data_IF_172384925160
#
_entry.id   IF_172384925160
#
_cell.length_a   1.000
_cell.length_b   1.000
_cell.length_c   1.000
_cell.angle_alpha   90.00
_cell.angle_beta   90.00
_cell.angle_gamma   90.00
#
_symmetry.space_group_name_H-M   'P 1'
#
loop_
_entity.id
_entity.type
_entity.pdbx_description
1 polymer ?
#
# COMPACT_ATOMS: atom_id res chain seq x y z
N UNK A 1 1.13 -11.10 -2.06
CA UNK A 1 1.22 -10.63 -0.82
C UNK A 1 0.06 -10.44 -0.07
N UNK A 2 -0.18 -10.68 1.02
CA UNK A 2 -0.93 -10.06 1.70
C UNK A 2 -0.89 -8.90 3.34
N UNK A 3 -1.72 -7.97 2.46
CA UNK A 3 -1.33 -6.81 4.22
C UNK A 3 -2.23 -7.33 5.19
N UNK A 4 -2.65 -7.49 6.54
CA UNK A 4 -3.52 -7.59 7.12
C UNK A 4 -3.21 -6.73 8.23
N UNK A 5 -4.80 -6.45 9.30
CA UNK A 5 -4.92 -5.25 9.84
C UNK A 5 -5.85 -5.56 10.55
N UNK A 6 -5.79 -5.61 11.94
CA UNK A 6 -7.38 -5.23 12.50
C UNK A 6 -7.32 -4.08 13.09
N UNK A 7 -9.06 -3.59 12.66
CA UNK A 7 -9.30 -1.88 12.51
C UNK A 7 -9.70 -1.62 14.08
N UNK A 8 -10.06 -2.55 14.93
CA UNK A 8 -11.43 -2.02 16.35
C UNK A 8 -10.40 -2.06 17.58
N UNK A 9 -9.16 -3.28 17.91
CA UNK A 9 -8.32 -3.60 18.93
C UNK A 9 -7.29 -3.28 19.20
N UNK A 10 -6.57 -3.19 20.43
CA UNK A 10 -5.79 -2.87 21.31
C UNK A 10 -4.93 -3.85 22.19
N UNK A 11 -3.69 -4.28 21.03
CA UNK A 11 -3.15 -5.40 21.45
C UNK A 11 -3.14 -6.51 20.13
N UNK A 12 -2.14 -6.97 20.36
CA UNK A 12 -2.22 -7.39 18.74
C UNK A 12 -2.68 -7.00 17.45
N UNK A 13 -2.81 -5.73 17.08
CA UNK A 13 -3.06 -5.30 16.28
C UNK A 13 -1.83 -4.62 15.12
N UNK A 14 -1.09 -5.37 15.12
CA UNK A 14 -0.30 -5.16 14.03
C UNK A 14 -0.51 -4.70 12.45
N UNK A 15 0.18 -4.25 11.93
CA UNK A 15 -0.21 -4.33 10.27
C UNK A 15 1.04 -5.69 9.97
N UNK A 16 0.03 -6.35 9.59
CA UNK A 16 0.84 -8.01 9.27
C UNK A 16 1.07 -8.51 7.33
N UNK A 17 2.36 -8.61 7.32
CA UNK A 17 2.49 -8.91 6.13
C UNK A 17 3.03 -9.97 5.37
N UNK A 18 2.55 -10.69 4.67
CA UNK A 18 2.54 -12.45 4.50
C UNK A 18 2.62 -11.82 2.83
N UNK A 19 4.01 -13.43 2.60
CA UNK A 19 3.68 -13.30 0.66
C UNK A 19 3.91 -14.55 0.27
N UNK A 20 4.12 -15.17 -0.68
CA UNK A 20 4.21 -16.73 -1.10
C UNK A 20 5.75 -16.72 -1.28
N UNK A 21 6.62 -15.44 -1.31
CA UNK A 21 7.80 -15.26 -1.98
C UNK A 21 8.85 -15.91 -0.99
N UNK A 22 8.95 -15.90 0.39
CA UNK A 22 9.58 -16.61 1.23
C UNK A 22 8.96 -18.17 1.85
N UNK A 23 10.34 -18.78 1.98
CA UNK A 23 9.55 -20.19 2.12
C UNK A 23 9.11 -20.04 3.47
N UNK A 24 9.02 -19.69 4.37
CA UNK A 24 8.18 -20.04 6.03
C UNK A 24 7.08 -18.72 6.33
N UNK A 25 5.94 -19.00 6.81
CA UNK A 25 4.52 -18.40 7.04
C UNK A 25 4.97 -17.65 7.79
N UNK A 26 6.10 -17.07 7.80
CA UNK A 26 6.39 -15.99 9.19
C UNK A 26 5.97 -14.33 8.66
N UNK A 27 4.82 -13.68 9.87
CA UNK A 27 4.86 -13.03 9.31
C UNK A 27 5.91 -11.23 9.63
N UNK A 28 5.79 -10.29 8.80
CA UNK A 28 6.70 -9.32 9.16
C UNK A 28 5.31 -7.89 9.38
N UNK A 29 5.90 -7.71 10.47
CA UNK A 29 5.20 -6.77 11.10
C UNK A 29 5.82 -4.95 10.70
N UNK A 30 4.64 -4.14 9.74
CA UNK A 30 5.31 -3.07 9.51
C UNK A 30 5.55 -1.72 10.45
N UNK A 31 5.57 -1.95 11.71
CA UNK A 31 5.30 -0.81 12.75
C UNK A 31 6.45 -1.67 13.45
N UNK A 32 7.35 -2.30 13.10
CA UNK A 32 8.50 -3.38 13.86
C UNK A 32 10.26 -3.48 12.90
N UNK A 33 11.18 -3.14 13.44
CA UNK A 33 12.54 -3.21 12.69
C UNK A 33 12.68 -4.87 13.09
N UNK A 34 11.97 -5.92 13.70
CA UNK A 34 12.59 -7.27 14.38
C UNK A 34 12.32 -7.81 12.71
N UNK A 35 13.37 -9.41 12.76
CA UNK A 35 12.84 -10.05 11.89
C UNK A 35 11.75 -10.87 11.92
N UNK A 36 11.63 -11.52 10.51
CA UNK A 36 10.11 -12.12 10.31
C UNK A 36 10.12 -13.21 11.70
N UNK A 37 8.83 -13.50 12.16
CA UNK A 37 8.33 -14.38 13.26
C UNK A 37 7.42 -15.17 12.72
N UNK A 38 7.36 -16.53 13.18
CA UNK A 38 5.88 -17.65 12.76
C UNK A 38 4.86 -16.97 13.86
N UNK A 39 3.51 -16.54 12.95
CA UNK A 39 2.08 -16.30 12.98
C UNK A 39 1.78 -17.60 14.15
N UNK A 40 1.34 -16.93 15.18
CA UNK A 40 0.26 -18.05 15.87
C UNK A 40 -1.16 -18.23 14.51
N UNK A 41 -1.00 -19.31 13.62
CA UNK A 41 -1.89 -20.05 13.11
C UNK A 41 -1.46 -19.74 11.83
N UNK A 42 -0.82 -19.60 10.99
CA UNK A 42 -0.21 -20.09 9.56
C UNK A 42 -1.17 -19.18 8.87
N UNK A 43 -0.55 -18.80 7.41
CA UNK A 43 -1.10 -18.53 6.10
C UNK A 43 -1.25 -19.46 4.95
N UNK A 44 -2.37 -19.61 3.93
CA UNK A 44 -2.21 -20.67 2.78
C UNK A 44 -2.70 -19.67 1.93
N UNK A 45 -1.75 -19.61 0.75
CA UNK A 45 -2.39 -18.87 0.24
C UNK A 45 -3.13 -19.95 -1.46
N UNK A 46 -3.93 -19.73 -1.83
CA UNK A 46 -5.04 -20.77 -3.07
C UNK A 46 -5.31 -19.62 -4.93
N UNK A 47 -5.04 -20.02 -5.71
CA UNK A 47 -6.01 -19.44 -7.36
C UNK A 47 -6.97 -18.70 -6.86
N UNK A 48 -7.53 -18.58 -5.50
CA UNK A 48 -8.88 -18.07 -5.21
C UNK A 48 -8.84 -16.43 -3.98
N UNK A 49 -7.37 -16.61 -3.24
CA UNK A 49 -7.42 -16.05 -2.21
C UNK A 49 -6.56 -16.44 -1.40
N UNK A 50 -6.92 -16.63 -0.26
CA UNK A 50 -5.88 -17.21 0.74
C UNK A 50 -6.47 -17.19 1.76
N UNK A 51 -6.36 -17.93 2.85
CA UNK A 51 -6.81 -17.88 4.12
C UNK A 51 -6.15 -17.72 5.18
N UNK A 52 -6.58 -16.71 6.31
CA UNK A 52 -6.02 -15.98 7.75
C UNK A 52 -5.87 -16.90 8.85
N UNK A 53 -4.90 -17.56 9.44
CA UNK A 53 -4.81 -18.02 10.56
C UNK A 53 -4.27 -17.06 11.67
N UNK A 54 -4.67 -15.54 11.76
CA UNK A 54 -4.21 -14.65 12.81
C UNK A 54 -5.39 -14.73 13.59
N UNK A 55 -4.99 -14.93 15.07
CA UNK A 55 -5.88 -15.26 16.19
C UNK A 55 -6.00 -13.95 16.25
N UNK A 56 -7.08 -13.67 15.80
CA UNK A 56 -7.95 -11.78 16.61
C UNK A 56 -8.71 -12.33 17.42
N UNK A 57 -8.23 -11.02 18.82
CA UNK A 57 -9.45 -11.22 19.65
C UNK A 57 -10.64 -10.51 19.90
N UNK A 58 -11.60 -11.79 19.81
CA UNK A 58 -13.06 -11.03 19.06
C UNK A 58 -13.72 -10.00 20.28
N UNK A 59 -14.85 -9.13 19.75
CA UNK A 59 -15.07 -9.05 18.31
C UNK A 59 -13.78 -8.28 17.60
N UNK A 60 -13.63 -8.88 16.50
CA UNK A 60 -12.41 -8.41 15.09
C UNK A 60 -13.29 -7.95 13.93
N UNK A 61 -12.74 -6.70 14.08
CA UNK A 61 -13.08 -6.13 12.28
C UNK A 61 -11.53 -6.20 11.57
N UNK A 62 -11.38 -6.64 10.61
CA UNK A 62 -10.06 -6.85 10.11
C UNK A 62 -10.15 -6.00 8.60
N UNK A 63 -8.55 -5.17 8.29
CA UNK A 63 -9.00 -4.90 6.80
C UNK A 63 -7.80 -6.20 6.14
N UNK A 64 -8.04 -6.55 4.84
CA UNK A 64 -6.77 -6.61 4.25
C UNK A 64 -7.08 -6.12 2.46
N UNK A 65 -5.70 -6.59 2.32
CA UNK A 65 -5.20 -5.77 0.85
C UNK A 65 -3.87 -6.97 -0.06
N UNK A 66 -4.86 -7.00 -0.66
CA UNK A 66 -4.08 -8.52 -1.27
C UNK A 66 -2.96 -7.74 -2.24
N UNK A 67 -1.94 -8.26 -2.98
CA UNK A 67 -1.19 -7.44 -4.13
C UNK A 67 -0.58 -8.61 -4.50
N UNK A 68 -1.19 -9.44 -6.08
CA UNK A 68 -0.83 -10.58 -7.09
C UNK A 68 0.62 -9.86 -7.64
N UNK A 69 1.45 -10.52 -7.93
CA UNK A 69 2.50 -10.32 -8.80
C UNK A 69 1.57 -10.18 -10.30
N UNK A 70 1.90 -9.02 -10.45
CA UNK A 70 1.66 -8.42 -12.19
C UNK A 70 2.31 -7.63 -12.70
N UNK A 71 2.84 -7.43 -14.05
CA UNK A 71 3.83 -6.60 -15.06
C UNK A 71 3.08 -5.62 -14.76
N UNK A 72 3.31 -3.84 -14.97
CA UNK A 72 2.57 -2.77 -14.30
C UNK A 72 1.74 -2.50 -13.10
N UNK A 73 2.13 -3.82 -12.17
CA UNK A 73 1.59 -3.63 -10.80
C UNK A 73 2.43 -3.87 -9.93
N UNK A 74 3.28 -5.25 -9.51
CA UNK A 74 3.42 -5.48 -8.12
C UNK A 74 4.26 -6.86 -8.41
N UNK A 75 5.08 -6.38 -7.93
CA UNK A 75 6.28 -7.78 -7.55
C UNK A 75 6.54 -7.92 -6.34
N UNK A 76 6.86 -9.04 -5.68
CA UNK A 76 7.48 -9.46 -4.85
C UNK A 76 8.93 -10.12 -5.05
N UNK A 77 10.33 -9.81 -4.21
CA UNK A 77 11.34 -10.27 -4.93
C UNK A 77 12.21 -10.69 -3.22
N UNK A 78 13.01 -11.68 -3.49
CA UNK A 78 14.02 -12.36 -2.19
C UNK A 78 15.17 -12.04 -3.06
N UNK A 79 15.69 -11.88 -1.94
CA UNK A 79 17.65 -11.62 -2.20
C UNK A 79 18.52 -12.16 -0.98
N UNK A 80 19.63 -12.45 -1.33
CA UNK A 80 20.46 -11.80 0.00
C UNK A 80 21.74 -11.18 -0.36
N UNK A 81 21.88 -10.36 0.57
CA UNK A 81 22.55 -9.11 0.28
C UNK A 81 24.12 -9.98 0.68
N UNK A 82 24.98 -9.28 -0.23
CA UNK A 82 26.33 -9.73 -0.69
C UNK A 82 27.34 -8.01 -0.03
N UNK A 83 27.19 -7.36 0.11
CA UNK A 83 27.56 -6.16 0.57
C UNK A 83 28.26 -4.94 -0.29
N UNK A 84 27.84 -5.49 -1.39
CA UNK A 84 28.80 -4.96 -3.02
C UNK A 84 27.61 -3.24 -3.35
N UNK A 85 28.41 -2.77 -3.06
CA UNK A 85 28.06 -1.26 -3.57
C UNK A 85 27.47 -1.01 -5.07
N UNK A 86 25.78 -0.46 -5.52
CA UNK A 86 25.89 -0.49 -6.84
C UNK A 86 25.41 -1.92 -6.94
N UNK A 87 24.70 -3.14 -6.57
CA UNK A 87 24.39 -4.14 -7.15
C UNK A 87 22.42 -3.91 -7.22
N UNK A 88 22.67 -4.55 -8.51
CA UNK A 88 21.42 -4.49 -9.32
C UNK A 88 20.44 -5.68 -8.68
N UNK A 89 18.98 -5.39 -8.50
CA UNK A 89 18.06 -6.56 -8.22
C UNK A 89 17.34 -6.45 -9.08
N UNK A 90 16.75 -7.95 -10.08
CA UNK A 90 15.73 -7.76 -10.83
C UNK A 90 14.16 -7.85 -10.54
N UNK A 91 13.77 -7.26 -10.87
CA UNK A 91 12.32 -7.36 -10.81
C UNK A 91 11.59 -7.42 -12.26
N UNK A 92 10.14 -7.45 -12.42
CA UNK A 92 9.34 -8.00 -13.35
C UNK A 92 8.00 -7.21 -13.91
N UNK A 93 8.70 -5.99 -13.38
CA UNK A 93 7.44 -4.68 -13.48
C UNK A 93 7.36 -4.19 -15.05
N UNK A 94 8.61 -4.63 -15.89
CA UNK A 94 8.22 -4.03 -17.24
C UNK A 94 8.24 -2.52 -17.49
N UNK A 95 8.07 -1.79 -16.06
CA UNK A 95 8.16 -0.63 -16.27
C UNK A 95 9.00 0.15 -14.47
N UNK A 96 9.41 1.41 -14.59
CA UNK A 96 10.28 1.72 -13.57
C UNK A 96 9.28 1.83 -12.11
N UNK A 97 9.93 0.86 -10.95
CA UNK A 97 9.26 0.83 -9.86
C UNK A 97 8.79 2.42 -8.88
N UNK A 98 7.46 3.34 -8.70
CA UNK A 98 7.09 4.14 -8.13
C UNK A 98 6.86 4.04 -6.71
N UNK A 99 7.07 2.67 -6.05
CA UNK A 99 7.38 2.98 -4.64
C UNK A 99 8.01 1.41 -4.40
N UNK A 100 9.31 1.04 -3.66
CA UNK A 100 10.00 -0.10 -3.36
C UNK A 100 9.78 -0.11 -1.47
N UNK A 101 9.93 -0.80 -1.07
CA UNK A 101 9.60 -1.39 0.39
C UNK A 101 10.75 -2.10 0.12
N UNK A 102 11.69 -2.37 1.06
CA UNK A 102 12.81 -3.40 1.14
C UNK A 102 12.92 -3.38 3.29
N UNK A 103 12.92 -4.70 3.23
CA UNK A 103 13.35 -5.31 4.69
C UNK A 103 13.91 -6.38 4.65
N UNK A 104 14.87 -6.37 5.87
CA UNK A 104 15.94 -7.31 6.01
C UNK A 104 15.12 -8.83 6.77
N UNK A 105 15.10 -9.81 6.78
CA UNK A 105 14.63 -10.98 7.04
C UNK A 105 15.68 -11.97 7.64
N UNK A 106 17.05 -11.30 7.73
CA UNK A 106 17.47 -12.44 8.82
C UNK A 106 18.46 -10.98 9.54
N UNK A 107 19.31 -12.01 10.79
CA UNK A 107 20.46 -11.45 11.72
C UNK A 107 19.12 -10.41 12.32
N UNK A 108 19.39 -9.32 13.23
CA UNK A 108 18.97 -8.70 13.75
C UNK A 108 17.64 -7.69 13.50
N UNK A 109 17.53 -8.47 12.36
CA UNK A 109 16.25 -7.50 11.97
C UNK A 109 17.52 -5.84 11.19
N UNK A 110 16.06 -4.98 10.77
CA UNK A 110 16.60 -3.25 10.16
C UNK A 110 15.43 -3.00 10.18
N UNK A 111 15.73 -1.31 9.33
CA UNK A 111 14.61 -0.47 9.41
C UNK A 111 13.80 -0.87 7.90
N UNK A 112 12.50 -1.01 7.65
CA UNK A 112 12.17 -0.88 6.48
C UNK A 112 12.57 0.23 5.63
N UNK A 113 13.24 -0.25 4.42
CA UNK A 113 13.59 1.16 3.36
C UNK A 113 12.66 1.31 2.51
N UNK A 114 11.82 2.73 2.19
CA UNK A 114 11.12 2.99 1.64
C UNK A 114 11.93 4.33 0.46
N UNK A 115 12.01 3.60 -0.85
CA UNK A 115 12.11 4.43 -2.22
C UNK A 115 10.66 5.00 -2.31
N UNK A 116 10.98 6.04 -3.00
CA UNK A 116 9.46 6.91 -3.81
C UNK A 116 10.08 7.60 -4.72
N UNK A 117 9.20 7.69 -5.99
CA UNK A 117 9.33 8.55 -6.89
C UNK A 117 9.09 10.01 -6.75
N UNK A 118 8.16 10.46 -5.94
CA UNK A 118 7.99 11.55 -5.50
C UNK A 118 8.68 11.97 -3.96
N UNK A 119 9.92 10.85 -3.15
CA UNK A 119 10.20 12.01 -2.40
C UNK A 119 10.95 12.90 -3.02
N UNK A 120 11.77 13.48 -4.37
CA UNK A 120 12.22 14.23 -4.79
C UNK A 120 12.26 14.34 -6.10
N UNK A 121 11.88 15.82 -6.57
CA UNK A 121 11.69 16.18 -7.94
C UNK A 121 12.40 15.70 -9.12
N UNK A 122 13.71 15.35 -8.50
CA UNK A 122 15.02 15.45 -9.19
C UNK A 122 15.82 13.96 -9.03
N UNK A 123 16.08 13.77 -7.62
CA UNK A 123 16.78 13.15 -7.11
C UNK A 123 15.83 12.13 -6.25
N UNK A 124 15.21 11.42 -6.45
CA UNK A 124 14.34 10.68 -5.22
C UNK A 124 15.44 9.18 -4.77
N UNK A 125 16.01 8.93 -5.65
CA UNK A 125 17.01 7.64 -5.23
C UNK A 125 17.83 8.27 -4.09
N UNK A 126 18.18 9.67 -4.05
CA UNK A 126 19.38 10.13 -2.88
C UNK A 126 18.50 10.18 -1.60
N UNK A 127 17.27 9.75 -1.38
CA UNK A 127 16.60 9.62 -0.20
C UNK A 127 16.17 8.50 0.02
N UNK A 128 15.96 8.34 1.43
CA UNK A 128 14.75 7.51 2.25
C UNK A 128 13.65 7.76 2.72
N UNK A 129 12.79 6.65 2.91
CA UNK A 129 11.84 6.97 4.24
C UNK A 129 12.08 5.87 5.05
N UNK A 130 10.95 5.10 6.11
CA UNK A 130 10.99 4.24 7.09
C UNK A 130 9.53 3.77 6.87
N UNK A 131 9.28 3.20 6.68
CA UNK A 131 7.66 2.12 6.75
C UNK A 131 7.38 2.17 8.26
N UNK A 132 8.09 2.12 9.05
CA UNK A 132 7.91 1.96 10.67
C UNK A 132 7.78 3.22 11.44
N UNK A 133 8.30 4.26 10.42
CA UNK A 133 8.31 6.00 11.34
C UNK A 133 7.53 6.86 10.99
N UNK A 134 7.95 7.82 11.97
CA UNK A 134 6.75 9.27 11.67
C UNK A 134 7.78 9.91 10.56
N UNK A 135 9.06 9.85 10.94
CA UNK A 135 10.40 11.05 10.35
C UNK A 135 9.78 11.47 8.63
N UNK A 136 10.29 11.99 8.32
CA UNK A 136 10.58 12.85 6.71
C UNK A 136 11.20 11.73 6.08
N UNK A 137 11.42 12.17 5.19
CA UNK A 137 12.38 11.97 4.22
C UNK A 137 13.48 12.27 4.88
N UNK A 138 14.66 11.62 4.47
CA UNK A 138 16.28 11.42 5.03
C UNK A 138 17.24 12.01 3.70
N UNK A 139 18.01 12.31 3.89
CA UNK A 139 19.28 11.71 2.56
C UNK A 139 19.88 10.23 3.06
N UNK A 140 20.00 9.44 1.84
CA UNK A 140 20.68 8.32 2.13
C UNK A 140 21.21 7.95 0.98
N UNK A 141 22.54 6.97 0.86
CA UNK A 141 22.67 6.34 -0.45
C UNK A 141 22.36 4.98 -0.18
N UNK A 142 21.03 4.16 0.25
CA UNK A 142 20.66 3.29 0.30
C UNK A 142 20.24 2.72 -1.01
N UNK A 143 20.03 3.55 -1.87
CA UNK A 143 19.67 2.81 -3.12
C UNK A 143 21.15 3.38 -4.52
N UNK A 144 21.99 3.45 -3.88
CA UNK A 144 23.49 3.57 -4.50
C UNK A 144 23.18 4.45 -5.21
N UNK A 145 22.11 6.00 -5.21
CA UNK A 145 22.14 7.16 -6.12
C UNK A 145 21.63 6.84 -7.48
N UNK A 146 21.24 5.29 -7.47
CA UNK A 146 20.74 5.14 -9.00
C UNK A 146 19.54 5.47 -9.01
N UNK A 147 18.49 5.75 -9.99
CA UNK A 147 17.38 5.55 -9.89
C UNK A 147 16.71 4.23 -10.82
N UNK A 148 15.53 3.43 -10.25
CA UNK A 148 15.27 2.06 -10.70
C UNK A 148 14.74 2.19 -12.14
N UNK A 149 14.84 1.14 -12.70
CA UNK A 149 14.91 1.30 -14.54
C UNK A 149 13.37 0.34 -14.45
N UNK A 150 13.27 -0.37 -15.54
CA UNK A 150 12.01 -1.14 -16.02
C UNK A 150 12.43 -2.69 -15.17
N UNK A 151 13.53 -3.26 -14.97
CA UNK A 151 13.65 -4.20 -14.90
C UNK A 151 15.06 -4.42 -13.71
N UNK A 152 15.43 -3.40 -13.12
CA UNK A 152 16.18 -3.12 -11.97
C UNK A 152 16.11 -2.31 -11.15
N UNK A 153 15.99 -2.52 -10.00
CA UNK A 153 16.48 -1.25 -9.09
C UNK A 153 17.79 -1.52 -8.20
N UNK A 154 18.51 -0.83 -7.89
CA UNK A 154 19.80 -0.29 -7.39
C UNK A 154 19.77 -0.53 -5.76
N UNK A 155 20.84 -1.40 -5.25
CA UNK A 155 21.19 -0.89 -3.68
C UNK A 155 22.51 -0.69 -3.51
N UNK A 156 22.90 -0.14 -2.30
CA UNK A 156 24.13 0.08 -1.87
C UNK A 156 24.09 -0.63 -0.58
N UNK A 157 26.13 -1.30 -0.81
CA UNK A 157 26.36 -1.95 0.06
C UNK A 157 25.87 -2.13 2.27
N UNK A 158 25.58 -0.80 2.12
CA UNK A 158 24.95 -0.65 3.78
C UNK A 158 24.31 -1.48 4.40
N UNK A 159 23.34 -1.54 5.31
CA UNK A 159 22.80 -1.90 6.50
C UNK A 159 21.13 -2.04 6.06
N UNK A 160 20.40 -2.47 6.01
CA UNK A 160 19.15 -2.47 5.49
C UNK A 160 18.99 -2.48 4.10
N UNK A 161 19.80 -2.36 3.47
CA UNK A 161 19.14 -2.92 1.91
C UNK A 161 20.06 -3.99 0.75
N UNK A 162 21.25 -4.38 1.44
CA UNK A 162 21.95 -5.21 0.71
C UNK A 162 23.64 -5.81 1.68
N UNK A 163 23.39 -5.97 3.12
CA UNK A 163 24.49 -6.21 3.61
C UNK A 163 24.60 -8.08 3.70
N UNK A 164 26.29 -8.11 3.66
CA UNK A 164 26.48 -8.95 3.39
C UNK A 164 25.54 -10.21 4.02
N UNK A 165 25.41 -11.33 3.44
CA UNK A 165 25.50 -12.84 4.10
C UNK A 165 23.35 -12.71 4.34
N UNK A 166 23.05 -11.10 4.65
CA UNK A 166 21.29 -11.23 4.95
C UNK A 166 20.53 -10.92 4.12
N UNK A 167 19.40 -11.95 4.65
CA UNK A 167 18.48 -11.99 3.36
C UNK A 167 17.35 -11.11 3.45
N UNK A 168 16.86 -11.06 2.69
CA UNK A 168 16.18 -8.98 1.92
C UNK A 168 14.74 -9.64 1.10
N UNK A 169 13.42 -8.97 1.72
CA UNK A 169 12.54 -9.13 0.81
C UNK A 169 12.17 -7.94 0.34
N UNK A 170 11.58 -7.58 -1.40
CA UNK A 170 11.62 -6.19 -1.40
C UNK A 170 10.01 -6.55 -2.11
N UNK A 171 9.28 -5.41 -1.55
CA UNK A 171 7.66 -5.44 -2.29
C UNK A 171 7.62 -3.92 -3.08
N UNK A 172 7.28 -4.43 -4.46
CA UNK A 172 8.10 -3.45 -5.87
C UNK A 172 6.46 -3.04 -6.40
N UNK A 173 6.06 -1.54 -6.10
CA UNK A 173 4.88 -1.19 -6.90
C UNK A 173 5.25 -0.53 -8.23
N UNK A 174 4.38 -0.86 -9.21
CA UNK A 174 5.03 -0.19 -10.38
C UNK A 174 4.69 1.34 -10.44
N UNK A 175 4.95 2.30 -11.52
CA UNK A 175 4.53 3.63 -11.86
C UNK A 175 3.63 3.40 -13.42
N UNK A 176 2.51 3.01 -13.63
CA UNK A 176 2.26 3.38 -15.05
C UNK A 176 0.92 4.04 -15.21
N UNK A 177 1.71 5.22 -16.38
CA UNK A 177 0.88 5.81 -16.62
C UNK A 177 -0.09 6.09 -18.03
N UNK A 178 -0.11 4.53 -18.38
CA UNK A 178 -0.95 4.05 -19.21
C UNK A 178 -2.38 4.11 -19.67
N UNK A 179 -2.88 4.29 -20.18
CA UNK A 179 -4.45 5.03 -20.34
C UNK A 179 -5.16 3.39 -18.87
N UNK A 180 -4.48 2.64 -19.55
CA UNK A 180 -5.06 1.27 -18.73
C UNK A 180 -4.31 0.91 -17.62
N UNK A 181 -3.56 1.56 -17.38
CA UNK A 181 -2.95 1.58 -15.83
C UNK A 181 -3.66 1.80 -14.75
N UNK A 182 -3.16 0.73 -13.98
CA UNK A 182 -4.03 0.39 -12.52
C UNK A 182 -3.53 0.85 -11.17
N UNK A 183 -2.18 1.67 -11.48
CA UNK A 183 -1.39 2.09 -10.00
C UNK A 183 -0.46 3.00 -10.66
N UNK A 184 -0.69 4.28 -9.98
CA UNK A 184 -0.21 5.32 -10.27
C UNK A 184 1.01 6.15 -8.62
N UNK A 185 1.74 5.94 -8.50
CA UNK A 185 3.21 6.57 -7.65
C UNK A 185 3.15 8.15 -8.06
N UNK A 186 2.81 9.14 -6.75
CA UNK A 186 3.14 10.54 -7.29
C UNK A 186 3.45 11.43 -5.54
N UNK A 187 3.56 12.55 -6.25
CA UNK A 187 3.57 13.25 -4.90
C UNK A 187 2.06 14.81 -4.93
N UNK A 188 1.91 15.06 -3.65
CA UNK A 188 1.28 16.57 -3.62
C UNK A 188 1.66 18.03 -2.35
N UNK A 189 1.56 18.71 -2.78
CA UNK A 189 1.84 19.84 -2.30
C UNK A 189 0.28 20.35 -1.11
N UNK A 190 -0.40 20.31 -0.34
CA UNK A 190 -1.32 21.05 -0.07
C UNK A 190 -0.77 22.44 0.45
N UNK A 191 -1.84 23.28 -0.10
CA UNK A 191 -1.70 24.37 0.35
C UNK A 191 -2.29 24.71 1.87
N UNK A 192 -1.90 26.39 2.22
CA UNK A 192 -1.97 26.92 3.36
C UNK A 192 -3.01 26.79 4.19
N UNK A 193 -4.26 26.06 3.68
CA UNK A 193 -5.41 25.58 4.42
C UNK A 193 -5.45 23.56 4.57
N UNK A 194 -4.43 23.29 4.32
CA UNK A 194 -3.70 21.56 4.22
C UNK A 194 -4.69 21.34 2.81
N UNK A 195 -4.99 21.59 2.14
CA UNK A 195 -5.88 21.29 0.80
C UNK A 195 -5.08 20.96 -0.10
N UNK A 196 -5.30 19.38 -1.02
CA UNK A 196 -4.74 19.20 -2.07
C UNK A 196 -5.99 18.30 -2.76
N UNK A 197 -5.79 18.54 -3.99
CA UNK A 197 -6.40 17.52 -5.20
C UNK A 197 -5.45 17.07 -6.13
N UNK A 198 -5.44 15.91 -6.37
CA UNK A 198 -4.72 14.72 -6.90
C UNK A 198 -5.41 14.44 -8.12
N UNK A 199 -5.36 14.22 -9.65
CA UNK A 199 -5.68 14.17 -10.72
C UNK A 199 -4.99 12.69 -11.44
N UNK A 200 -5.76 11.34 -11.42
CA UNK A 200 -5.57 10.11 -11.68
C UNK A 200 -5.98 9.82 -13.00
N UNK A 201 -6.98 10.61 -13.43
CA UNK A 201 -7.95 10.63 -14.63
C UNK A 201 -8.79 8.87 -14.09
N UNK A 202 -8.82 8.39 -12.98
CA UNK A 202 -9.92 7.28 -12.53
C UNK A 202 -9.76 7.56 -11.22
N UNK A 203 -10.76 6.78 -10.63
CA UNK A 203 -10.88 5.98 -9.05
C UNK A 203 -10.08 5.31 -8.46
N UNK A 204 -9.67 6.05 -7.72
CA UNK A 204 -8.88 4.86 -6.85
C UNK A 204 -9.54 3.92 -5.86
N UNK A 205 -9.72 2.56 -5.24
CA UNK A 205 -9.74 1.94 -4.35
C UNK A 205 -9.12 1.90 -3.60
N UNK A 206 -7.83 2.13 -3.37
CA UNK A 206 -6.42 2.38 -2.30
C UNK A 206 -5.64 3.20 -2.23
N UNK A 207 -6.01 4.03 -1.33
CA UNK A 207 -4.26 4.84 -1.41
C UNK A 207 -3.42 4.74 -0.41
N UNK A 208 -2.06 4.27 -0.36
CA UNK A 208 -1.10 4.43 0.97
C UNK A 208 -0.80 5.93 0.68
N UNK A 209 -0.16 7.10 1.66
CA UNK A 209 0.30 8.22 1.81
C UNK A 209 1.21 8.19 2.71
N UNK A 210 2.22 9.71 2.30
CA UNK A 210 2.84 10.04 3.82
C UNK A 210 3.27 11.10 3.32
N UNK A 211 3.12 12.16 4.52
CA UNK A 211 4.23 13.41 4.56
C UNK A 211 5.35 13.15 4.30
N UNK A 212 5.93 13.90 3.40
CA UNK A 212 7.56 13.73 3.00
C UNK A 212 8.60 14.74 3.55
N UNK A 213 8.13 15.75 4.18
CA UNK A 213 8.77 17.30 4.30
C UNK A 213 8.78 17.32 5.98
N UNK A 214 8.36 16.19 6.67
CA UNK A 214 8.01 16.74 8.25
C UNK A 214 7.29 15.04 8.69
N UNK A 215 7.45 15.23 10.09
CA UNK A 215 6.81 14.10 10.54
C UNK A 215 5.14 13.86 10.06
N UNK A 216 4.89 12.48 10.40
CA UNK A 216 3.45 12.11 10.27
C UNK A 216 3.53 10.51 9.66
N UNK A 217 2.41 10.04 9.87
CA UNK A 217 2.25 8.88 9.67
C UNK A 217 2.06 8.34 8.29
N UNK A 218 2.05 7.00 8.01
CA UNK A 218 2.26 6.02 6.64
C UNK A 218 0.23 6.04 6.59
N UNK A 219 -0.56 6.86 6.39
CA UNK A 219 -1.70 6.98 5.95
C UNK A 219 -2.27 5.64 5.03
N UNK A 220 -3.37 4.62 5.16
CA UNK A 220 -3.92 3.69 4.41
C UNK A 220 -5.10 4.15 4.37
N UNK A 221 -5.72 4.12 2.99
CA UNK A 221 -7.74 4.71 2.46
C UNK A 221 -7.69 4.03 1.64
N UNK A 222 -9.06 3.69 2.01
CA UNK A 222 -9.93 2.57 0.55
C UNK A 222 -10.97 3.14 0.73
N UNK A 223 -11.29 2.62 -0.33
CA UNK A 223 -13.65 2.57 -0.53
C UNK A 223 -13.95 1.98 -0.04
N UNK A 224 -13.69 0.74 0.12
CA UNK A 224 -14.60 0.00 0.88
C UNK A 224 -14.54 -0.03 2.16
N UNK A 225 -14.13 0.85 2.92
CA UNK A 225 -14.29 1.15 4.63
C UNK A 225 -14.29 2.45 4.81
N UNK A 226 -15.68 3.47 3.68
CA UNK A 226 -15.64 4.49 3.97
C UNK A 226 -14.82 6.11 3.71
N UNK A 227 -14.25 5.36 2.31
CA UNK A 227 -13.58 6.85 1.98
C UNK A 227 -14.86 6.89 0.83
N UNK A 228 -15.72 7.70 1.53
CA UNK A 228 -16.86 7.95 0.84
C UNK A 228 -17.40 9.62 0.09
N UNK A 229 -17.50 9.32 -0.95
CA UNK A 229 -17.47 10.94 -1.92
C UNK A 229 -18.53 11.82 -0.85
N UNK A 230 -19.17 11.61 0.72
CA UNK A 230 -19.88 12.83 1.26
C UNK A 230 -18.77 12.52 2.58
N UNK A 231 -19.21 13.81 3.21
CA UNK A 231 -18.41 14.81 4.48
C UNK A 231 -17.77 13.85 5.81
N UNK A 232 -18.45 12.47 6.10
CA UNK A 232 -18.95 12.55 7.58
C UNK A 232 -18.07 11.17 8.37
N UNK A 233 -17.41 10.63 7.37
CA UNK A 233 -16.98 9.31 8.06
C UNK A 233 -15.47 8.62 7.39
N UNK A 234 -14.36 9.49 7.87
CA UNK A 234 -13.14 8.53 6.94
C UNK A 234 -12.46 8.22 7.77
N UNK A 235 -12.18 7.00 7.32
CA UNK A 235 -11.13 5.71 8.06
C UNK A 235 -10.15 5.68 7.37
N UNK A 236 -9.04 5.82 8.41
CA UNK A 236 -7.38 5.22 7.85
C UNK A 236 -6.99 4.67 8.97
N UNK A 237 -6.03 3.70 8.50
CA UNK A 237 -5.02 2.64 9.21
C UNK A 237 -3.51 3.30 9.03
N UNK A 238 -2.65 3.57 9.77
CA UNK A 238 -1.54 3.70 9.91
C UNK A 238 -0.51 2.76 10.19
N UNK A 239 0.28 2.49 8.92
CA UNK A 239 0.71 1.19 8.68
C UNK A 239 1.96 1.01 9.35
N UNK A 240 2.30 2.36 10.11
CA UNK A 240 3.44 2.26 10.93
C UNK A 240 2.96 2.32 12.53
N UNK A 241 2.14 2.11 12.81
CA UNK A 241 1.65 1.71 14.32
C UNK A 241 0.73 0.61 14.50
N UNK A 242 0.99 0.03 15.55
CA UNK A 242 -0.37 -0.70 16.17
C UNK A 242 -1.72 -0.33 16.35
N UNK A 243 -2.01 0.82 16.09
CA UNK A 243 -3.16 1.24 16.59
C UNK A 243 -4.65 1.14 15.96
N UNK A 244 -5.65 1.64 16.72
CA UNK A 244 -6.80 0.97 16.07
C UNK A 244 -7.25 2.23 14.22
N UNK A 245 -7.59 2.08 13.87
CA UNK A 245 -8.80 2.68 13.03
C UNK A 245 -8.61 4.22 13.22
N UNK A 246 -8.33 5.35 12.47
CA UNK A 246 -8.31 6.74 12.79
C UNK A 246 -8.87 7.83 11.99
N UNK A 247 -9.68 8.91 12.20
CA UNK A 247 -9.85 9.88 11.24
C UNK A 247 -8.97 10.73 10.12
N UNK A 248 -8.85 10.53 9.65
CA UNK A 248 -8.12 11.59 8.33
C UNK A 248 -8.54 11.46 7.34
N UNK A 249 -8.88 12.75 7.10
CA UNK A 249 -9.41 13.20 5.73
C UNK A 249 -9.34 12.96 4.34
N UNK A 250 -10.02 12.02 3.48
CA UNK A 250 -9.30 11.93 2.32
C UNK A 250 -10.50 11.93 1.35
N UNK A 251 -11.23 12.07 0.06
CA UNK A 251 -12.37 11.89 -0.68
C UNK A 251 -11.74 11.15 -1.74
N UNK A 252 -12.62 10.24 -2.76
CA UNK A 252 -12.01 9.78 -3.75
C UNK A 252 -13.21 10.25 -4.29
N UNK A 253 -13.07 10.56 -5.77
CA UNK A 253 -13.71 11.22 -6.73
C UNK A 253 -12.88 10.05 -8.11
N UNK A 254 -14.21 10.18 -9.20
CA UNK A 254 -13.94 9.67 -10.80
C UNK A 254 -12.76 9.72 -10.97
N UNK A 255 -11.69 10.83 -10.69
CA UNK A 255 -10.34 11.57 -11.16
C UNK A 255 -9.42 11.24 -10.74
N UNK A 256 -9.78 10.85 -9.21
CA UNK A 256 -8.21 10.61 -8.12
C UNK A 256 -8.75 10.91 -6.97
N UNK A 257 -8.44 11.81 -5.96
CA UNK A 257 -8.70 11.87 -4.24
C UNK A 257 -8.08 13.76 -4.54
N UNK A 258 -8.55 13.76 -3.08
CA UNK A 258 -8.64 15.30 -2.40
C UNK A 258 -8.33 15.15 -0.93
N UNK A 259 -7.22 16.09 -0.54
CA UNK A 259 -6.98 15.73 1.09
C UNK A 259 -7.27 17.07 1.64
N UNK A 260 -8.78 17.19 1.96
CA UNK A 260 -8.89 19.08 2.61
C UNK A 260 -8.59 18.80 4.11
N UNK A 261 -7.91 19.88 4.36
CA UNK A 261 -6.90 20.12 6.07
C UNK A 261 -7.11 19.56 6.56
N UNK A 262 -5.36 18.97 5.92
CA UNK A 262 -4.52 17.79 5.99
C UNK A 262 -3.12 18.39 5.96
N UNK A 263 -2.56 18.59 7.10
CA UNK A 263 -1.11 19.40 7.05
C UNK A 263 -0.75 20.36 5.97
N UNK A 264 -0.64 21.98 6.84
CA UNK A 264 -0.44 22.92 6.08
C UNK A 264 0.62 22.88 5.20
N UNK A 265 0.50 23.64 3.73
CA UNK A 265 1.58 23.60 2.93
C UNK A 265 3.29 22.82 3.03
N UNK A 266 2.48 21.63 3.09
CA UNK A 266 3.49 19.80 3.13
C UNK A 266 3.23 19.28 1.78
N UNK A 267 4.56 18.78 1.65
CA UNK A 267 4.46 17.65 0.15
C UNK A 267 4.26 16.40 1.01
N UNK A 268 4.09 15.58 0.50
CA UNK A 268 3.49 13.97 0.72
C UNK A 268 3.39 13.27 -0.75
N UNK A 269 3.83 11.90 -0.12
CA UNK A 269 4.00 11.10 -1.37
C UNK A 269 3.01 9.91 -1.35
N UNK A 270 2.57 9.47 -2.50
CA UNK A 270 1.60 8.68 -2.74
C UNK A 270 1.80 7.40 -3.42
N UNK A 271 0.59 6.00 -3.12
CA UNK A 271 0.68 5.15 -4.01
C UNK A 271 -1.00 4.92 -4.24
N UNK A 272 -1.26 5.05 -5.59
CA UNK A 272 -2.67 4.78 -5.89
C UNK A 272 -3.05 3.61 -6.59
N UNK A 273 -4.10 2.86 -6.17
CA UNK A 273 -4.87 1.57 -6.82
C UNK A 273 -5.95 2.56 -7.72
N UNK A 274 -5.92 1.77 -9.08
CA UNK A 274 -7.44 2.02 -9.31
C UNK A 274 -8.33 0.83 -8.94
N UNK A 275 -9.42 1.55 -9.00
CA UNK A 275 -10.80 0.51 -8.76
C UNK A 275 -10.63 -0.29 -10.01
N UNK A 276 -11.24 -1.65 -9.34
CA UNK A 276 -11.22 -2.94 -11.11
C UNK A 276 -12.39 -2.55 -11.47
N UNK A 277 -12.33 -1.86 -12.76
CA UNK A 277 -13.41 -1.71 -13.42
C UNK A 277 -13.27 -3.10 -14.71
N UNK A 278 -13.70 -4.21 -13.51
CA UNK A 278 -13.88 -5.80 -14.04
C UNK A 278 -15.34 -5.37 -14.87
N UNK A 279 -15.33 -5.32 -16.60
CA UNK A 279 -16.29 -5.34 -17.48
C UNK A 279 -16.86 -6.50 -16.76
N UNK A 280 -18.70 -6.57 -16.62
CA UNK A 280 -19.50 -7.89 -16.30
C UNK A 280 -18.80 -8.87 -16.69
N UNK A 281 -18.37 -10.03 -16.55
CA UNK A 281 -18.22 -11.34 -16.86
C UNK A 281 -19.18 -11.93 -17.36
N UNK A 282 -20.75 -12.20 -16.65
CA UNK A 282 -22.05 -12.17 -17.59
C UNK A 282 -22.56 -11.47 -17.14
N UNK A 283 -23.58 -11.48 -18.63
CA UNK A 283 -24.84 -10.05 -18.39
C UNK A 283 -26.10 -10.58 -17.14
N UNK A 284 -25.69 -11.02 -16.21
CA UNK A 284 -26.62 -11.22 -14.85
C UNK A 284 -25.85 -10.39 -14.05
N UNK A 285 -24.57 -10.59 -14.32
CA UNK A 285 -24.14 -9.05 -12.92
C UNK A 285 -25.29 -7.59 -13.35
N UNK A 286 -25.44 -7.21 -14.34
CA UNK A 286 -25.68 -5.69 -14.44
C UNK A 286 -27.73 -5.75 -14.16
N UNK A 287 -28.29 -6.73 -14.01
CA UNK A 287 -29.55 -6.63 -13.70
C UNK A 287 -29.95 -6.73 -11.77
N UNK A 288 -30.08 -5.69 -11.36
CA UNK A 288 -31.22 -5.52 -10.27
C UNK A 288 -32.67 -5.14 -10.57
N UNK A 289 -33.05 -6.30 -10.84
CA UNK A 289 -34.56 -6.03 -11.13
C UNK A 289 -35.27 -5.28 -10.02
N UNK A 290 -35.83 -4.34 -10.39
CA UNK A 290 -36.49 -3.46 -8.71
C UNK A 290 -37.89 -4.25 -9.21
N UNK A 291 -38.20 -4.78 -8.13
CA UNK A 291 -39.68 -5.16 -8.77
C UNK A 291 -40.95 -3.95 -8.43
N UNK A 292 -40.85 -3.36 -8.85
CA UNK A 292 -42.48 -2.34 -8.79
C UNK A 292 -43.83 -3.55 -8.46
N UNK A 293 -43.67 -3.32 -6.82
CA UNK A 293 -45.53 -3.88 -7.05
C UNK A 293 -45.81 -2.70 -7.60
N UNK A 294 -46.84 -2.56 -8.65
CA UNK A 294 -48.24 -1.81 -9.09
C UNK A 294 -48.87 -2.54 -8.68
N UNK A 295 -49.70 -1.75 -7.15
CA UNK A 295 -51.33 -1.54 -7.02
C UNK A 295 -51.87 -1.66 -8.36
N UNK A 296 -52.47 -2.18 -8.67
CA UNK A 296 -54.03 -2.05 -9.78
C UNK A 296 -55.03 -2.53 -8.72
N UNK A 297 -55.62 -1.18 -8.00
CA UNK A 297 -57.17 -1.49 -7.89
C UNK A 297 -57.96 -0.89 -9.71
N UNK A 298 -58.88 -2.09 -9.26
CA UNK A 298 -60.17 -1.66 -10.13
C UNK A 298 -61.02 -2.76 -10.00
N UNK A 299 -62.47 -2.54 -10.18
CA UNK A 299 -63.64 -2.85 -8.93
C UNK A 299 -64.49 -4.09 -10.04
N UNK A 300 -65.59 -4.39 -9.71
CA UNK A 300 -67.04 -4.46 -10.02
C UNK A 300 -67.17 -6.05 -10.48
N UNK A 301 -68.34 -6.57 -10.12
CA UNK A 301 -69.37 -7.55 -11.03
C UNK A 301 -69.04 -9.41 -10.56
N UNK A 302 -69.46 -10.56 -10.00
CA UNK A 302 -70.97 -10.18 -9.69
C UNK A 302 -71.06 -10.92 -8.51
#
# INVERSE_FOLDING_TARGET
MVWEKMRNGGGFADHYLVDSARPSNDVLRTNSTAIPSSPWGGYSFSNNGYTSGLYWNSPATVASWTFRKAPKFFDVVTYTGNGVIGRQIPHNLGVAPGMIIVKQTSGAGGAWRVYHRGTDATAPQDYIMQLQDTASRATSSAWSNTAPTNSVFTVNGAGGTNADTETYVAYIFAHDTSTDGIIQCGSFTTDASGNASVNLGWEPQYVIWKRSDGVGDWFVQDNMRGVAVTDSTYKSLSANTSGTEQNITMVFNSTGFKTPANYTSANAIYCAIRRPNKPPTSGTQMYNAISRATTSSDDIIS
#
